data_IF_973554590235
#
_entry.id   IF_973554590235
#
_cell.length_a   1.000
_cell.length_b   1.000
_cell.length_c   1.000
_cell.angle_alpha   90.00
_cell.angle_beta   90.00
_cell.angle_gamma   90.00
#
_symmetry.space_group_name_H-M   'P 1'
#
loop_
_entity.id
_entity.type
_entity.pdbx_description
1 polymer ?
#
# COMPACT_ATOMS: atom_id res chain seq x y z
N UNK A 1 7.62 2.83 -27.24
CA UNK A 1 8.85 2.75 -25.87
C UNK A 1 7.89 3.12 -25.29
N UNK A 2 6.71 2.79 -24.13
CA UNK A 2 5.81 3.00 -23.06
C UNK A 2 6.84 3.37 -22.23
N UNK A 3 7.00 4.48 -21.67
CA UNK A 3 7.85 4.71 -20.80
C UNK A 3 7.04 4.35 -19.05
N UNK A 4 7.46 2.98 -18.55
CA UNK A 4 6.74 2.54 -17.47
C UNK A 4 7.18 3.31 -16.28
N UNK A 5 5.85 4.14 -15.83
CA UNK A 5 5.74 5.32 -14.98
C UNK A 5 6.52 4.65 -13.78
N UNK A 6 7.70 5.20 -13.16
CA UNK A 6 8.07 4.78 -12.10
C UNK A 6 7.23 4.74 -10.98
N UNK A 7 7.42 3.47 -9.83
CA UNK A 7 6.16 3.45 -8.53
C UNK A 7 7.08 3.31 -7.73
N UNK A 8 6.40 4.66 -6.31
CA UNK A 8 6.39 4.45 -5.16
C UNK A 8 5.77 3.27 -4.60
N UNK A 9 6.25 2.49 -4.07
CA UNK A 9 5.07 1.51 -2.62
C UNK A 9 5.38 2.17 -1.54
N UNK A 10 4.17 3.10 -1.24
CA UNK A 10 4.00 3.64 0.38
C UNK A 10 3.54 2.29 1.02
N UNK A 11 4.30 2.31 2.30
CA UNK A 11 3.64 1.22 3.21
C UNK A 11 2.85 1.80 4.32
N UNK A 12 1.68 1.37 4.08
CA UNK A 12 0.38 1.57 5.14
C UNK A 12 0.72 1.12 6.37
N UNK A 13 1.14 1.08 7.44
CA UNK A 13 1.44 0.66 9.28
C UNK A 13 0.02 0.90 10.12
N UNK A 14 0.60 1.04 11.25
CA UNK A 14 -0.07 0.90 12.13
C UNK A 14 0.03 1.95 13.10
N UNK A 15 -0.72 2.37 14.19
CA UNK A 15 -0.41 3.36 15.39
C UNK A 15 -0.19 4.87 14.73
N UNK A 16 0.69 5.51 15.38
CA UNK A 16 1.22 7.10 14.89
C UNK A 16 1.43 7.41 13.62
N UNK A 17 2.54 6.21 12.83
CA UNK A 17 2.89 6.32 11.54
C UNK A 17 1.59 6.19 10.36
N UNK A 18 0.42 5.50 10.87
CA UNK A 18 -0.85 5.25 10.32
C UNK A 18 -1.57 6.42 10.23
N UNK A 19 -1.33 7.19 11.36
CA UNK A 19 -2.27 8.51 11.30
C UNK A 19 -1.54 9.57 10.38
N UNK A 20 -0.47 9.54 10.83
CA UNK A 20 1.06 10.35 9.90
C UNK A 20 0.50 10.13 8.66
N UNK A 21 0.60 9.13 7.69
CA UNK A 21 0.61 8.53 6.33
C UNK A 21 -1.11 9.18 6.02
N UNK A 22 -2.34 8.70 6.99
CA UNK A 22 -3.42 9.69 6.21
C UNK A 22 -3.29 11.50 5.53
N UNK A 23 -2.45 12.18 6.61
CA UNK A 23 -2.06 13.58 6.74
C UNK A 23 -1.01 13.51 5.10
N UNK A 24 -0.25 13.10 5.25
CA UNK A 24 1.36 12.98 4.81
C UNK A 24 1.03 12.28 3.40
N UNK A 25 0.55 11.55 3.20
CA UNK A 25 0.19 10.36 1.59
C UNK A 25 -0.07 11.66 0.60
N UNK A 26 -1.24 12.22 0.93
CA UNK A 26 -2.12 13.04 -0.03
C UNK A 26 -0.61 14.29 -0.92
N UNK A 27 -0.35 14.93 0.22
CA UNK A 27 0.83 16.20 -0.21
C UNK A 27 2.24 14.82 -0.81
N UNK A 28 2.48 13.91 -0.52
CA UNK A 28 3.58 13.35 -1.47
C UNK A 28 3.07 13.06 -2.71
N UNK A 29 1.81 12.73 -2.71
CA UNK A 29 1.10 12.28 -4.45
C UNK A 29 1.30 13.17 -5.19
N UNK A 30 0.97 14.73 -4.56
CA UNK A 30 0.62 15.85 -5.25
C UNK A 30 1.93 15.73 -5.80
N UNK A 31 3.56 16.57 -4.76
CA UNK A 31 4.62 16.57 -5.26
C UNK A 31 4.99 15.80 -6.48
N UNK A 32 4.77 14.05 -6.08
CA UNK A 32 5.17 13.56 -6.93
C UNK A 32 4.97 13.41 -8.33
N UNK A 33 3.71 13.58 -8.63
CA UNK A 33 2.81 13.63 -9.85
C UNK A 33 3.73 14.52 -10.90
N UNK A 34 4.39 15.99 -10.50
CA UNK A 34 5.12 16.76 -11.15
C UNK A 34 6.17 15.81 -12.28
N UNK A 35 6.44 14.82 -11.23
CA UNK A 35 7.99 13.98 -11.97
C UNK A 35 7.28 12.97 -12.43
N UNK A 36 5.84 12.69 -13.16
CA UNK A 36 5.62 11.13 -13.48
C UNK A 36 5.91 10.33 -12.13
N UNK A 37 5.89 10.44 -11.09
CA UNK A 37 6.07 9.18 -10.23
C UNK A 37 5.01 8.97 -9.91
N UNK A 38 3.88 7.60 -9.47
CA UNK A 38 3.14 7.14 -9.28
C UNK A 38 3.25 7.01 -7.79
N UNK A 39 2.43 6.83 -6.81
CA UNK A 39 2.41 6.39 -5.33
C UNK A 39 1.29 5.72 -5.16
N UNK A 40 1.50 4.64 -4.65
CA UNK A 40 0.54 3.25 -4.54
C UNK A 40 0.78 2.86 -2.72
N UNK A 41 -0.26 2.50 -2.50
CA UNK A 41 -0.61 2.23 -0.70
C UNK A 41 0.04 0.49 -1.05
N UNK A 42 0.39 0.19 0.06
CA UNK A 42 0.64 -1.53 0.56
C UNK A 42 0.17 -1.53 2.03
N UNK A 43 -0.75 -2.02 2.30
CA UNK A 43 -1.33 -2.32 3.65
C UNK A 43 -0.24 -3.34 4.21
N UNK A 44 0.47 -3.55 5.05
CA UNK A 44 1.24 -3.96 6.12
C UNK A 44 1.02 -4.03 7.63
N UNK A 45 -0.12 -3.22 8.22
CA UNK A 45 -0.80 -3.32 9.16
C UNK A 45 -0.94 -4.61 9.80
N UNK A 46 -0.52 -4.56 10.91
CA UNK A 46 -1.36 -6.01 11.66
C UNK A 46 -2.83 -6.64 11.30
N UNK A 47 -3.39 -5.56 11.47
CA UNK A 47 -5.18 -6.44 11.10
C UNK A 47 -4.91 -6.66 9.37
N UNK A 48 -4.54 -5.78 8.49
CA UNK A 48 -4.44 -6.30 6.89
C UNK A 48 -3.78 -7.70 6.80
N UNK A 49 -2.34 -7.80 7.39
CA UNK A 49 -1.85 -9.27 7.81
C UNK A 49 -2.41 -10.17 8.19
N UNK A 50 -3.44 -10.28 9.07
CA UNK A 50 -4.21 -11.10 9.15
C UNK A 50 -5.46 -11.17 8.62
N UNK A 51 -6.14 -10.40 8.24
CA UNK A 51 -7.01 -10.78 7.35
C UNK A 51 -6.76 -11.13 5.96
N UNK A 52 -5.41 -10.82 5.50
CA UNK A 52 -4.99 -11.66 4.01
C UNK A 52 -4.61 -13.36 4.59
N UNK A 53 -4.25 -12.86 5.85
CA UNK A 53 -3.93 -15.13 6.39
C UNK A 53 -5.11 -16.00 6.18
N UNK A 54 -6.48 -15.61 6.29
CA UNK A 54 -7.81 -16.15 6.27
C UNK A 54 -8.39 -15.97 5.71
N UNK A 55 -8.16 -16.05 4.31
CA UNK A 55 -9.44 -15.28 3.23
C UNK A 55 -10.46 -16.22 3.15
N UNK A 56 -10.12 -17.47 3.43
CA UNK A 56 -11.56 -18.21 3.48
C UNK A 56 -12.16 -18.45 4.36
N UNK A 57 -11.92 -17.43 5.61
CA UNK A 57 -13.42 -17.09 6.62
C UNK A 57 -13.49 -15.70 6.16
N UNK A 58 -13.65 -15.37 5.00
CA UNK A 58 -13.80 -13.78 4.71
C UNK A 58 -14.81 -14.12 3.55
N UNK A 59 -15.76 -12.90 3.37
CA UNK A 59 -16.96 -12.62 2.75
C UNK A 59 -15.97 -11.92 1.08
N UNK A 60 -16.16 -12.05 0.13
CA UNK A 60 -15.64 -11.66 -1.16
C UNK A 60 -15.14 -10.07 -0.92
N UNK A 61 -16.08 -9.06 -0.17
CA UNK A 61 -15.87 -7.92 0.25
C UNK A 61 -15.35 -7.67 1.26
N UNK A 62 -14.70 -8.54 1.86
CA UNK A 62 -13.85 -8.66 3.07
C UNK A 62 -12.50 -8.58 3.00
N UNK A 63 -12.04 -9.64 1.71
CA UNK A 63 -10.82 -10.27 1.69
C UNK A 63 -10.05 -9.16 1.16
N UNK A 64 -8.63 -9.00 1.53
CA UNK A 64 -7.42 -8.05 1.03
C UNK A 64 -6.53 -8.92 0.81
N UNK A 65 -5.80 -8.46 -0.52
CA UNK A 65 -4.47 -8.89 -0.76
C UNK A 65 -3.45 -8.76 0.26
N UNK A 66 -2.76 -10.08 -0.09
CA UNK A 66 -1.26 -10.24 1.01
C UNK A 66 -0.23 -9.16 0.17
N UNK A 67 -0.50 -8.12 0.64
CA UNK A 67 0.42 -7.18 0.30
C UNK A 67 1.97 -7.06 0.92
N UNK A 68 2.17 -7.91 2.01
CA UNK A 68 3.21 -8.12 2.76
C UNK A 68 4.55 -9.16 1.63
N UNK A 69 3.46 -10.50 1.11
CA UNK A 69 4.24 -11.17 0.02
C UNK A 69 4.46 -10.57 -1.18
N UNK A 70 3.24 -9.53 -1.46
CA UNK A 70 3.90 -9.02 -3.15
C UNK A 70 4.73 -7.99 -2.80
N UNK A 71 5.38 -7.69 -1.63
CA UNK A 71 6.42 -6.56 -1.11
C UNK A 71 7.67 -7.24 -0.85
N UNK A 72 7.67 -8.66 -0.60
CA UNK A 72 8.42 -9.87 -0.25
C UNK A 72 9.01 -10.19 -1.57
N UNK A 73 8.79 -10.35 -2.50
CA UNK A 73 8.88 -10.92 -4.14
C UNK A 73 9.59 -9.86 -4.91
N UNK A 74 9.45 -8.48 -4.22
CA UNK A 74 9.90 -7.22 -5.14
C UNK A 74 11.61 -6.92 -4.39
N UNK A 75 11.59 -7.41 -3.31
CA UNK A 75 12.89 -6.93 -2.70
C UNK A 75 14.25 -7.96 -2.94
#
# INVERSE_FOLDING_TARGET
MTTKASKILYTKTDEAPALATYSFLPIVKAFTKAAGVSVELRDISLAGRIIATFPEHLTAQQKQSDDLAELGELA
#
